data_IF_595112688624
#
_entry.id   IF_595112688624
#
_cell.length_a   1.000
_cell.length_b   1.000
_cell.length_c   1.000
_cell.angle_alpha   90.00
_cell.angle_beta   90.00
_cell.angle_gamma   90.00
#
_symmetry.space_group_name_H-M   'P 1'
#
loop_
_entity.id
_entity.type
_entity.pdbx_description
1 polymer ?
#
# COMPACT_ATOMS: atom_id res chain seq x y z
N UNK A 1 1.88 13.87 20.86
CA UNK A 1 0.90 13.31 21.83
C UNK A 1 1.36 12.44 22.17
N UNK A 2 2.86 11.74 21.90
CA UNK A 2 3.79 10.92 23.06
C UNK A 2 2.75 9.57 23.46
N UNK A 3 2.08 8.61 22.55
CA UNK A 3 1.41 8.03 21.54
C UNK A 3 2.67 6.85 22.23
N UNK A 4 2.21 6.01 22.93
CA UNK A 4 3.11 4.71 22.77
C UNK A 4 2.75 3.24 22.10
N UNK A 5 3.18 2.85 21.49
CA UNK A 5 2.55 1.67 20.11
C UNK A 5 3.45 0.86 20.76
N UNK A 6 2.62 -0.61 20.67
CA UNK A 6 3.50 -1.66 21.17
C UNK A 6 3.39 -2.49 19.37
N UNK A 7 4.81 -2.93 19.26
CA UNK A 7 4.99 -3.94 18.01
C UNK A 7 4.24 -4.75 18.17
N UNK A 8 3.15 -5.24 16.86
CA UNK A 8 2.98 -6.99 17.32
C UNK A 8 4.39 -8.01 16.96
N UNK A 9 4.40 -9.04 17.31
CA UNK A 9 5.60 -10.24 16.73
C UNK A 9 4.11 -11.10 17.17
N UNK A 10 4.34 -11.58 15.36
CA UNK A 10 2.98 -12.80 14.93
C UNK A 10 4.28 -13.59 15.19
N UNK A 11 3.44 -14.54 15.50
CA UNK A 11 3.92 -16.46 15.52
C UNK A 11 3.21 -17.24 14.34
N UNK A 12 4.30 -17.35 13.01
CA UNK A 12 3.83 -18.12 11.73
C UNK A 12 4.01 -19.40 11.88
N UNK A 13 3.10 -20.05 11.76
CA UNK A 13 2.90 -21.52 11.34
C UNK A 13 2.55 -21.92 10.10
N UNK A 14 3.44 -22.51 8.83
CA UNK A 14 3.64 -22.54 7.74
C UNK A 14 2.94 -24.13 7.16
N UNK A 15 2.38 -24.36 6.70
CA UNK A 15 1.88 -25.95 6.15
C UNK A 15 1.49 -26.06 5.11
N UNK A 16 2.38 -26.80 4.34
CA UNK A 16 2.53 -27.38 2.74
C UNK A 16 1.62 -28.53 2.98
N UNK A 17 0.69 -29.22 2.30
CA UNK A 17 0.13 -30.47 2.45
C UNK A 17 1.40 -31.23 1.51
N UNK A 18 1.71 -32.17 1.56
CA UNK A 18 2.83 -33.66 1.33
C UNK A 18 4.27 -33.01 1.23
N UNK A 19 4.56 -31.83 1.78
CA UNK A 19 5.48 -31.51 2.66
C UNK A 19 6.21 -31.27 3.60
N UNK A 20 7.51 -31.54 4.01
CA UNK A 20 7.97 -32.00 5.55
C UNK A 20 8.03 -30.33 5.59
N UNK A 21 8.49 -30.07 7.15
CA UNK A 21 9.07 -28.62 7.32
C UNK A 21 10.49 -28.03 6.87
N UNK A 22 11.15 -29.24 6.63
CA UNK A 22 12.67 -29.43 6.17
C UNK A 22 12.77 -29.02 4.74
N UNK A 23 12.06 -29.28 3.97
CA UNK A 23 11.73 -29.22 2.68
C UNK A 23 10.65 -27.70 2.19
N UNK A 24 10.59 -27.05 3.41
CA UNK A 24 10.12 -25.37 2.84
C UNK A 24 10.81 -24.58 2.89
N UNK A 25 11.72 -23.99 1.91
CA UNK A 25 12.24 -22.70 1.98
C UNK A 25 10.92 -21.25 2.23
N UNK A 26 11.13 -20.61 3.31
CA UNK A 26 10.20 -19.35 2.98
C UNK A 26 10.92 -18.05 3.40
N UNK A 27 10.07 -16.70 2.98
CA UNK A 27 10.69 -16.09 2.79
C UNK A 27 9.41 -14.95 3.58
N UNK A 28 9.11 -14.23 4.37
CA UNK A 28 8.10 -13.92 4.85
C UNK A 28 8.30 -12.27 4.68
N UNK A 29 7.36 -11.77 4.04
CA UNK A 29 7.49 -10.61 3.58
C UNK A 29 6.02 -9.43 4.47
N UNK A 30 6.69 -8.72 4.79
CA UNK A 30 5.61 -7.32 5.23
C UNK A 30 5.95 -6.26 4.71
N UNK A 31 5.39 -5.20 4.33
CA UNK A 31 5.44 -4.45 3.78
C UNK A 31 5.59 -3.09 4.86
N UNK A 32 6.74 -2.54 4.74
CA UNK A 32 7.00 -1.17 5.66
C UNK A 32 5.98 -0.64 6.17
N UNK A 33 5.82 -0.41 7.85
CA UNK A 33 4.87 0.31 8.56
C UNK A 33 5.16 1.91 8.10
N UNK A 34 4.14 2.44 7.08
CA UNK A 34 4.07 3.65 6.63
C UNK A 34 3.69 4.95 7.82
N UNK A 35 4.70 5.29 8.15
CA UNK A 35 4.49 6.10 9.53
C UNK A 35 4.08 7.56 8.84
N UNK A 36 2.61 7.90 8.76
CA UNK A 36 1.89 8.67 8.53
C UNK A 36 1.64 8.68 6.78
N UNK A 37 1.06 9.98 5.92
CA UNK A 37 1.27 9.75 4.44
C UNK A 37 2.46 10.73 3.94
N UNK A 38 3.37 11.09 5.21
CA UNK A 38 4.12 11.84 4.49
C UNK A 38 3.76 12.78 3.62
N UNK A 39 5.18 13.17 2.20
CA UNK A 39 5.10 13.65 1.76
C UNK A 39 3.62 14.19 0.75
N UNK A 40 3.15 12.77 0.76
CA UNK A 40 1.40 13.00 0.03
C UNK A 40 0.49 13.78 0.51
N UNK A 41 0.78 14.16 1.40
CA UNK A 41 -0.02 14.91 2.44
C UNK A 41 -0.04 16.48 2.16
N UNK A 42 1.66 16.84 1.74
CA UNK A 42 1.49 18.21 1.22
C UNK A 42 1.16 18.60 -0.17
N UNK A 43 0.66 17.53 -0.89
CA UNK A 43 0.29 17.97 -2.30
C UNK A 43 -1.41 18.26 -2.35
N UNK A 44 -1.60 19.22 -2.56
CA UNK A 44 -2.62 20.23 -2.89
C UNK A 44 -3.36 19.01 -3.46
N UNK A 45 -5.13 19.37 -3.65
CA UNK A 45 -5.91 18.06 -4.02
C UNK A 45 -5.86 18.69 -5.66
N UNK A 46 -6.00 20.11 -5.92
CA UNK A 46 -6.03 20.88 -7.22
C UNK A 46 -4.40 20.36 -8.42
N UNK A 47 -4.02 19.94 -7.33
CA UNK A 47 -2.18 19.61 -8.16
C UNK A 47 -2.60 18.30 -8.87
N UNK A 48 -3.83 16.80 -7.94
CA UNK A 48 -4.15 15.80 -8.44
C UNK A 48 -4.84 16.14 -9.05
N UNK A 49 -6.10 16.94 -9.24
CA UNK A 49 -7.28 17.15 -10.32
C UNK A 49 -6.31 17.51 -11.86
N UNK A 50 -5.55 18.53 -11.85
CA UNK A 50 -4.94 18.81 -12.76
C UNK A 50 -3.98 17.87 -13.53
N UNK A 51 -3.63 16.87 -13.19
CA UNK A 51 -3.11 15.41 -13.80
C UNK A 51 -4.09 14.66 -14.31
N UNK A 52 -5.76 14.84 -14.07
CA UNK A 52 -6.28 14.05 -14.41
C UNK A 52 -6.50 14.31 -15.88
N UNK A 53 -6.90 13.25 -16.64
CA UNK A 53 -6.34 12.82 -18.08
C UNK A 53 -7.39 11.70 -18.28
N UNK A 54 -9.02 11.72 -18.47
CA UNK A 54 -9.84 10.87 -18.30
C UNK A 54 -10.19 10.05 -19.89
N UNK A 55 -9.29 11.32 -20.77
CA UNK A 55 -9.97 10.66 -22.02
C UNK A 55 -8.82 10.65 -23.06
N UNK A 56 -7.78 10.30 -21.95
CA UNK A 56 -6.43 10.28 -22.92
C UNK A 56 -5.70 11.22 -23.90
N UNK A 57 -6.04 12.55 -23.80
CA UNK A 57 -5.93 13.19 -24.55
C UNK A 57 -4.52 13.73 -24.56
N UNK A 58 -3.57 13.17 -24.53
CA UNK A 58 -2.39 13.44 -24.93
C UNK A 58 -1.84 12.39 -25.47
N UNK A 59 -2.92 10.78 -25.56
CA UNK A 59 -2.30 9.61 -26.47
C UNK A 59 -1.10 9.07 -26.05
N UNK A 60 -0.49 8.55 -25.13
CA UNK A 60 -0.09 7.68 -24.40
C UNK A 60 -0.70 6.85 -24.17
N UNK A 61 -2.08 6.47 -24.02
CA UNK A 61 -2.63 4.95 -23.97
C UNK A 61 -3.27 4.95 -22.26
N UNK A 62 -2.94 5.95 -21.64
CA UNK A 62 -3.39 5.79 -20.00
C UNK A 62 -4.72 6.86 -19.49
N UNK A 63 -5.92 6.38 -19.33
CA UNK A 63 -6.67 7.51 -18.84
C UNK A 63 -6.50 7.40 -17.45
N UNK A 64 -6.07 8.43 -16.40
CA UNK A 64 -6.18 8.93 -15.32
C UNK A 64 -7.35 9.42 -14.31
N UNK A 65 -7.81 8.72 -13.51
CA UNK A 65 -9.32 9.31 -13.04
C UNK A 65 -9.00 9.45 -11.72
N UNK A 66 -9.06 10.69 -10.87
CA UNK A 66 -9.14 10.76 -9.68
C UNK A 66 -10.56 10.20 -8.88
N UNK A 67 -10.13 9.50 -7.74
CA UNK A 67 -10.78 8.53 -6.71
C UNK A 67 -11.03 9.29 -5.52
N UNK A 68 -12.47 9.38 -5.43
CA UNK A 68 -12.67 9.88 -3.77
C UNK A 68 -12.90 9.05 -2.65
N UNK A 69 -12.01 9.01 -1.71
CA UNK A 69 -12.63 7.87 -0.44
C UNK A 69 -13.30 8.29 0.47
N UNK A 70 -14.26 8.36 0.92
CA UNK A 70 -15.06 8.77 1.95
C UNK A 70 -14.83 7.58 2.95
N UNK A 71 -14.42 8.28 4.20
CA UNK A 71 -14.43 7.13 5.44
C UNK A 71 -15.62 7.37 6.45
N UNK A 72 -16.00 5.78 6.54
CA UNK A 72 -17.20 5.92 7.52
C UNK A 72 -16.78 4.93 8.78
#
# INVERSE_FOLDING_TARGET
DGTTVSLRKPKLRIRIPRLRPSEIASSIRMTPGIVGPGLLESIPEETILNWSDPEDSDGNGISGRPQYVFGS
#
